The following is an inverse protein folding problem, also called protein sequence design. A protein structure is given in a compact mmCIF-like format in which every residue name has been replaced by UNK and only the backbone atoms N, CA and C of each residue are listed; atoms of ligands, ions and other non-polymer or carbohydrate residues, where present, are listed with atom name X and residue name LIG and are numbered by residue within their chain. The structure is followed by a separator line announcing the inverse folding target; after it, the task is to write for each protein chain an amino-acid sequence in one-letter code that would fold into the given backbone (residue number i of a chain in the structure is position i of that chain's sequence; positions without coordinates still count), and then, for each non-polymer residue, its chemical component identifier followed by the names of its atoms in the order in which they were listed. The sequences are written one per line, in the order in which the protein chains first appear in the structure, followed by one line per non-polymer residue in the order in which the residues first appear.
data_IF_002675212333
#
_entry.id   IF_002675212333
#
_cell.length_a   1.000
_cell.length_b   1.000
_cell.length_c   1.000
_cell.angle_alpha   90.00
_cell.angle_beta   90.00
_cell.angle_gamma   90.00
#
_symmetry.space_group_name_H-M   'P 1'
#
loop_
_entity.id
_entity.type
_entity.pdbx_description
1 polymer ?
#
# COMPACT_ATOMS: atom_id res chain seq x y z
N UNK A 1 11.78 -7.55 -6.05
CA UNK A 1 10.51 -7.37 -6.11
C UNK A 1 10.33 -5.85 -5.60
N UNK A 2 10.39 -5.15 -4.83
CA UNK A 2 10.25 -4.10 -4.15
C UNK A 2 9.83 -3.37 -5.60
N UNK A 3 10.42 -2.95 -6.72
CA UNK A 3 10.37 -2.26 -7.93
C UNK A 3 9.28 -3.04 -8.94
N UNK A 4 9.19 -3.97 -8.79
CA UNK A 4 7.66 -4.55 -9.28
C UNK A 4 6.63 -4.19 -8.81
N UNK A 5 6.41 -4.34 -7.30
CA UNK A 5 5.29 -4.00 -6.63
C UNK A 5 5.07 -2.72 -6.55
N UNK A 6 5.74 -1.49 -6.68
CA UNK A 6 5.62 -0.19 -6.62
C UNK A 6 5.85 0.60 -8.10
N UNK A 7 6.28 -0.33 -9.18
CA UNK A 7 6.31 0.80 -10.50
C UNK A 7 5.68 -0.67 -11.80
N UNK A 8 5.32 -1.65 -11.42
CA UNK A 8 5.89 -2.56 -12.29
C UNK A 8 4.18 -2.53 -12.88
N UNK A 9 3.11 -2.35 -12.47
CA UNK A 9 1.42 -2.18 -12.78
C UNK A 9 0.92 -3.75 -13.15
N UNK A 10 0.00 -3.84 -14.14
CA UNK A 10 -1.24 -4.32 -14.27
C UNK A 10 -1.35 -5.51 -13.06
N UNK A 11 -1.39 -4.65 -11.59
CA UNK A 11 -1.59 -5.71 -10.37
C UNK A 11 -3.81 -5.73 -10.48
N UNK A 12 -4.22 -4.89 -10.99
CA UNK A 12 -5.55 -4.35 -10.93
C UNK A 12 -6.29 -4.39 -9.50
N UNK A 13 -5.12 -4.18 -8.61
CA UNK A 13 -5.77 -3.94 -7.33
C UNK A 13 -6.36 -2.97 -6.69
N UNK A 14 -6.89 -3.00 -5.43
CA UNK A 14 -7.46 -1.41 -4.98
C UNK A 14 -6.18 -1.59 -3.83
N UNK A 15 -5.90 0.08 -4.35
CA UNK A 15 -5.32 0.97 -2.97
C UNK A 15 -6.22 2.28 -2.70
N UNK A 16 -6.56 1.71 -0.88
CA UNK A 16 -7.56 2.68 -0.37
C UNK A 16 -6.39 2.90 0.80
N UNK A 17 -7.94 4.32 1.36
CA UNK A 17 -7.08 4.51 2.74
C UNK A 17 -8.55 4.54 3.78
N UNK A 18 -8.49 4.32 5.20
CA UNK A 18 -9.41 3.91 6.21
C UNK A 18 -8.97 4.75 7.21
N UNK A 19 -10.28 5.68 7.80
CA UNK A 19 -9.81 6.35 8.83
C UNK A 19 -9.12 5.10 10.56
N UNK A 20 -8.45 5.40 11.05
CA UNK A 20 -7.93 5.09 12.27
C UNK A 20 -8.91 4.27 12.90
N UNK A 21 -10.24 5.39 13.02
CA UNK A 21 -11.04 4.47 14.22
C UNK A 21 -12.01 3.79 13.54
N UNK A 22 -11.91 3.25 12.10
CA UNK A 22 -12.63 2.53 11.33
C UNK A 22 -12.30 1.25 11.25
N UNK A 23 -10.88 1.43 11.38
CA UNK A 23 -10.02 0.37 10.82
C UNK A 23 -10.01 -1.28 11.59
N UNK A 24 -10.32 -1.39 12.48
CA UNK A 24 -11.08 -1.97 13.74
C UNK A 24 -12.30 -2.66 13.40
N UNK A 25 -13.46 -2.19 12.74
CA UNK A 25 -14.70 -2.97 12.22
C UNK A 25 -14.58 -3.04 10.20
N UNK A 26 -13.86 -2.50 9.92
CA UNK A 26 -13.39 -2.96 8.68
C UNK A 26 -13.00 -4.44 8.92
N UNK A 27 -11.59 -4.40 9.40
CA UNK A 27 -10.64 -6.08 9.25
C UNK A 27 -12.30 -7.18 9.38
N UNK A 28 -12.81 -6.79 11.13
CA UNK A 28 -13.52 -7.47 11.40
C UNK A 28 -14.80 -8.03 10.40
N UNK A 29 -15.46 -6.72 9.67
CA UNK A 29 -16.45 -7.32 8.59
C UNK A 29 -15.92 -7.68 7.58
N UNK A 30 -14.51 -7.41 7.20
CA UNK A 30 -14.08 -7.90 5.81
C UNK A 30 -13.74 -9.07 6.01
N UNK A 31 -12.79 -9.85 7.26
CA UNK A 31 -12.83 -10.94 6.96
C UNK A 31 -13.69 -11.79 7.66
N UNK A 32 -15.28 -11.62 7.71
CA UNK A 32 -16.13 -12.45 7.36
C UNK A 32 -17.21 -12.00 6.45
N UNK A 33 -16.94 -11.39 5.47
CA UNK A 33 -17.77 -11.36 4.61
C UNK A 33 -16.94 -11.80 2.68
N UNK A 34 -15.30 -11.92 3.15
CA UNK A 34 -14.69 -11.62 1.77
C UNK A 34 -13.30 -12.54 1.76
N UNK A 35 -13.06 -12.97 0.83
CA UNK A 35 -11.86 -13.84 0.43
C UNK A 35 -10.56 -13.44 0.26
N UNK A 36 -10.65 -11.91 -0.07
CA UNK A 36 -9.53 -11.50 -0.53
C UNK A 36 -8.62 -10.59 0.57
N UNK A 37 -7.60 -10.83 0.26
CA UNK A 37 -6.86 -10.54 1.45
C UNK A 37 -6.23 -8.96 1.29
N UNK A 38 -6.17 -8.22 2.60
CA UNK A 38 -5.83 -7.08 2.93
C UNK A 38 -4.94 -6.75 4.27
N UNK A 39 -4.25 -5.91 3.43
CA UNK A 39 -2.77 -5.36 4.26
C UNK A 39 -3.47 -4.09 4.32
N UNK A 40 -2.47 -3.63 5.20
CA UNK A 40 -2.18 -2.05 5.58
C UNK A 40 -0.62 -1.97 5.56
N UNK A 41 -0.39 -1.58 4.48
CA UNK A 41 1.02 -0.90 3.82
C UNK A 41 1.40 0.10 4.64
N UNK A 42 0.91 1.34 5.07
CA UNK A 42 1.68 2.23 5.56
C UNK A 42 0.31 2.99 6.34
N UNK A 43 0.77 4.36 6.43
CA UNK A 43 -0.23 5.35 7.07
C UNK A 43 -0.24 6.57 6.16
N UNK A 44 -1.54 7.52 6.38
CA UNK A 44 -1.07 8.93 5.44
C UNK A 44 -0.86 9.66 6.14
N UNK A 45 0.14 10.47 6.10
CA UNK A 45 1.01 12.08 6.56
C UNK A 45 0.52 13.16 5.66
N UNK A 46 1.45 14.41 5.90
CA UNK A 46 0.62 15.50 5.15
C UNK A 46 0.97 15.72 3.99
N UNK A 47 2.54 15.15 3.89
CA UNK A 47 3.47 15.54 2.53
C UNK A 47 4.28 14.45 2.07
N UNK A 48 4.77 14.03 0.64
CA UNK A 48 5.69 13.35 0.28
C UNK A 48 5.48 12.01 0.60
N UNK A 49 5.99 11.14 -0.29
CA UNK A 49 5.86 9.45 -0.14
C UNK A 49 7.42 9.49 1.07
N UNK A 50 7.00 8.76 2.36
CA UNK A 50 8.41 7.91 2.51
C UNK A 50 8.49 6.46 2.46
N UNK A 51 9.29 5.72 1.88
CA UNK A 51 9.36 4.30 2.24
C UNK A 51 10.54 4.21 2.76
N UNK A 52 10.13 2.81 3.98
CA UNK A 52 10.96 2.30 5.06
C UNK A 52 11.25 0.92 4.52
N UNK A 53 12.39 0.62 4.82
CA UNK A 53 12.89 -1.21 4.59
C UNK A 53 12.57 -1.55 5.95
N UNK A 54 12.45 -3.04 5.98
CA UNK A 54 12.21 -3.53 7.34
C UNK A 54 13.20 -2.98 8.79
N UNK A 55 13.74 -2.21 8.92
CA UNK A 55 14.68 -1.89 9.72
C UNK A 55 14.24 -0.49 10.27
N UNK A 56 12.95 0.01 9.29
CA UNK A 56 12.46 1.63 9.62
C UNK A 56 13.70 2.50 9.09
N UNK A 57 15.08 2.13 7.78
CA UNK A 57 15.39 2.93 7.36
C UNK A 57 15.32 3.32 5.89
N UNK A 58 15.49 4.95 5.53
CA UNK A 58 14.68 5.23 4.17
C UNK A 58 14.95 4.67 3.06
N UNK A 59 14.66 3.84 2.41
CA UNK A 59 14.46 3.34 1.37
C UNK A 59 14.15 4.06 -0.27
N UNK A 60 15.18 4.28 -0.63
CA UNK A 60 14.97 4.83 -2.26
C UNK A 60 14.68 4.04 -3.39
N UNK A 61 13.46 4.17 -3.69
CA UNK A 61 12.89 3.97 -5.35
C UNK A 61 13.41 4.47 -6.02
N UNK A 62 14.26 3.33 -7.12
CA UNK A 62 15.30 3.62 -7.82
C UNK A 62 14.21 3.07 -9.63
N UNK A 63 13.77 3.83 -10.39
CA UNK A 63 13.64 2.75 -11.57
C UNK A 63 12.39 4.30 -12.39
N UNK A 64 11.57 3.54 -13.24
CA UNK A 64 10.18 4.32 -13.90
C UNK A 64 9.30 3.58 -13.70
N UNK A 65 8.20 4.61 -13.45
CA UNK A 65 6.79 4.17 -13.51
C UNK A 65 6.17 3.89 -14.66
N UNK A 66 5.32 3.21 -14.86
CA UNK A 66 4.58 3.10 -16.81
C UNK A 66 4.55 4.41 -17.15
N UNK A 67 4.34 5.12 -17.91
CA UNK A 67 4.16 5.91 -18.58
C UNK A 67 4.20 5.92 -20.22
N UNK A 68 3.04 6.45 -20.68
CA UNK A 68 2.47 6.49 -21.96
C UNK A 68 3.51 7.29 -22.99
N UNK A 69 3.92 6.92 -23.87
CA UNK A 69 5.05 7.63 -24.85
C UNK A 69 6.09 8.48 -23.82
#
# INVERSE_FOLDING_TARGET
AINAALLGGDDYELCFTIPRELKKDFHKEHESTNKVFVTCVGEIKEKNLKLLDDNGTDFKLSGGAFEHF
#
